data_IF_843632611184
#
_entry.id   IF_843632611184
#
_cell.length_a   1.000
_cell.length_b   1.000
_cell.length_c   1.000
_cell.angle_alpha   90.00
_cell.angle_beta   90.00
_cell.angle_gamma   90.00
#
_symmetry.space_group_name_H-M   'P 1'
#
loop_
_entity.id
_entity.type
_entity.pdbx_description
1 polymer ?
#
# COMPACT_ATOMS: atom_id res chain seq x y z
N UNK A 1 -7.90 -10.56 -14.32
CA UNK A 1 -6.69 -9.88 -13.69
C UNK A 1 -7.10 -9.41 -12.38
N UNK A 2 -6.38 -9.54 -11.44
CA UNK A 2 -6.18 -9.36 -10.25
C UNK A 2 -5.74 -7.47 -9.88
N UNK A 3 -6.84 -6.76 -10.10
CA UNK A 3 -6.78 -5.37 -9.29
C UNK A 3 -5.69 -5.20 -8.43
N UNK A 4 -4.40 -4.86 -8.76
CA UNK A 4 -2.97 -4.49 -7.85
C UNK A 4 -3.51 -3.33 -7.40
N UNK A 5 -4.39 -3.52 -5.88
CA UNK A 5 -4.47 -2.21 -5.22
C UNK A 5 -3.31 -2.02 -3.38
N UNK A 6 -2.72 -0.86 -3.92
CA UNK A 6 -2.04 -0.69 -2.26
C UNK A 6 -3.03 -0.06 -1.43
N UNK A 7 -2.83 -0.63 -0.36
CA UNK A 7 -3.65 -0.27 0.97
C UNK A 7 -2.15 0.32 1.97
N UNK A 8 -2.38 1.89 2.14
CA UNK A 8 -1.90 2.32 3.24
C UNK A 8 -2.77 2.27 4.72
N UNK A 9 -2.13 1.94 5.88
CA UNK A 9 -2.83 2.00 7.58
C UNK A 9 -2.37 3.06 8.30
N UNK A 10 -2.34 3.64 8.64
CA UNK A 10 -1.84 4.91 9.58
C UNK A 10 -2.68 5.15 10.90
N UNK A 11 -2.25 6.15 11.31
CA UNK A 11 -3.08 6.60 12.75
C UNK A 11 -3.32 5.32 13.49
N UNK A 12 -2.27 4.97 13.84
CA UNK A 12 -2.87 3.96 14.88
C UNK A 12 -4.13 4.11 16.52
N UNK A 13 -5.06 3.39 16.42
CA UNK A 13 -6.10 3.52 17.50
C UNK A 13 -6.30 2.53 18.27
N UNK A 14 -7.41 2.76 19.16
CA UNK A 14 -7.40 1.74 20.09
C UNK A 14 -7.96 0.17 19.61
N UNK A 15 -8.16 0.01 18.27
CA UNK A 15 -8.24 -1.51 17.96
C UNK A 15 -8.13 -1.28 16.03
N UNK A 16 -6.78 -0.83 16.11
CA UNK A 16 -6.15 -0.77 14.84
C UNK A 16 -5.90 0.23 14.15
N UNK A 17 -6.04 0.85 12.97
CA UNK A 17 -6.19 2.03 12.28
C UNK A 17 -7.16 2.89 12.40
N UNK A 18 -7.02 3.71 12.50
CA UNK A 18 -7.85 4.82 12.21
C UNK A 18 -8.29 5.44 10.92
N UNK A 19 -7.44 5.53 10.08
CA UNK A 19 -6.85 6.07 8.97
C UNK A 19 -6.91 4.79 7.57
N UNK A 20 -6.86 4.77 6.26
CA UNK A 20 -6.82 4.17 5.71
C UNK A 20 -6.40 4.85 4.24
N UNK A 21 -5.71 4.64 3.24
CA UNK A 21 -5.88 5.18 1.46
C UNK A 21 -5.52 3.90 0.74
N UNK A 22 -6.56 3.70 0.00
CA UNK A 22 -6.64 2.40 -1.29
C UNK A 22 -6.09 3.57 -2.42
N UNK A 23 -5.17 2.61 -3.28
CA UNK A 23 -4.88 3.02 -4.38
C UNK A 23 -4.03 2.13 -5.28
N UNK A 24 -4.38 2.51 -6.64
CA UNK A 24 -3.58 1.36 -7.68
C UNK A 24 -2.16 0.71 -7.60
N UNK A 25 -1.42 -0.36 -7.26
CA UNK A 25 -0.26 -0.17 -6.73
C UNK A 25 0.44 -0.39 -8.05
N UNK A 26 1.88 0.03 -8.56
CA UNK A 26 2.83 0.28 -9.79
C UNK A 26 2.92 1.93 -9.56
N UNK A 27 2.60 2.29 -8.61
CA UNK A 27 3.09 3.86 -8.67
C UNK A 27 3.53 4.33 -7.79
N UNK A 28 3.77 5.39 -6.89
CA UNK A 28 4.07 6.17 -5.85
C UNK A 28 2.95 6.28 -4.67
N UNK A 29 3.21 5.72 -3.71
CA UNK A 29 2.55 6.30 -2.72
C UNK A 29 2.88 6.89 -1.38
N UNK A 30 2.07 8.10 -1.73
CA UNK A 30 2.37 8.51 -0.53
C UNK A 30 1.97 8.23 1.20
N UNK A 31 2.54 8.18 2.14
CA UNK A 31 2.50 7.72 3.07
C UNK A 31 2.42 8.88 4.30
N UNK A 32 1.52 9.40 4.59
CA UNK A 32 1.50 10.22 5.45
C UNK A 32 1.94 10.54 6.71
N UNK A 33 2.31 12.00 7.54
CA UNK A 33 2.98 11.70 9.09
C UNK A 33 2.51 10.47 10.06
N UNK A 34 3.66 10.48 10.84
CA UNK A 34 4.36 10.57 10.90
C UNK A 34 5.99 10.13 9.81
N UNK A 35 5.85 9.86 8.88
CA UNK A 35 6.72 9.54 8.04
C UNK A 35 6.98 10.35 7.12
N UNK A 36 5.85 11.09 6.59
CA UNK A 36 5.66 12.19 5.58
C UNK A 36 6.90 11.79 4.18
N UNK A 37 6.47 10.51 3.65
CA UNK A 37 8.13 9.69 2.50
C UNK A 37 6.57 9.21 1.21
N UNK A 38 7.18 9.26 0.58
CA UNK A 38 6.99 8.52 -1.16
C UNK A 38 7.60 6.92 -0.96
N UNK A 39 6.86 6.31 -0.84
CA UNK A 39 6.88 4.74 -1.43
C UNK A 39 6.63 3.90 -2.56
N UNK A 40 7.87 4.33 -3.71
CA UNK A 40 7.50 3.51 -4.96
C UNK A 40 7.50 2.10 -5.21
N UNK A 41 6.04 2.13 -5.42
CA UNK A 41 5.32 0.10 -6.00
C UNK A 41 6.00 0.13 -7.49
N UNK A 42 6.49 0.73 -8.17
CA UNK A 42 6.50 0.83 -10.00
C UNK A 42 7.38 -0.56 -10.36
N UNK A 43 8.77 -0.77 -8.93
CA UNK A 43 9.53 -2.15 -9.25
C UNK A 43 9.02 -3.11 -8.35
N UNK A 44 8.04 -3.47 -7.14
CA UNK A 44 7.27 -3.96 -7.01
C UNK A 44 7.14 -5.09 -7.96
N UNK A 45 7.90 -6.72 -8.20
CA UNK A 45 7.11 -7.07 -8.95
C UNK A 45 6.09 -8.64 -8.51
N UNK A 46 5.06 -8.23 -9.18
CA UNK A 46 4.16 -8.96 -8.20
C UNK A 46 4.62 -10.33 -7.86
N UNK A 47 4.33 -10.96 -7.22
CA UNK A 47 4.89 -12.34 -6.28
C UNK A 47 4.05 -13.09 -8.06
N UNK A 48 5.34 -14.35 -7.99
CA UNK A 48 4.93 -15.59 -8.93
C UNK A 48 3.74 -16.33 -8.91
N UNK A 49 2.69 -16.12 -9.83
CA UNK A 49 1.56 -16.63 -9.26
C UNK A 49 2.20 -18.08 -8.60
N UNK A 50 1.73 -18.10 -7.48
CA UNK A 50 1.89 -19.72 -7.48
C UNK A 50 1.10 -20.80 -8.15
N UNK A 51 1.66 -21.70 -8.79
CA UNK A 51 1.17 -22.10 -9.49
C UNK A 51 0.77 -23.49 -9.15
N UNK A 52 -0.13 -24.13 -9.56
CA UNK A 52 -0.75 -25.35 -8.91
C UNK A 52 -0.53 -26.69 -9.36
#
# INVERSE_FOLDING_TARGET
MQEQDTTVFWEPYEKGYASRLTQPFGGKVHIPAPFDCELDTSDFEPAPAQGD
#
